data_IF_136602829308
#
_entry.id   IF_136602829308
#
_cell.length_a   1.000
_cell.length_b   1.000
_cell.length_c   1.000
_cell.angle_alpha   90.00
_cell.angle_beta   90.00
_cell.angle_gamma   90.00
#
_symmetry.space_group_name_H-M   'P 1'
#
loop_
_entity.id
_entity.type
_entity.pdbx_description
1 polymer ?
2 non-polymer ?
3 non-polymer ?
4 water ?
#
# COMPACT_ATOMS: atom_id res chain seq x y z
N UNK A 4 -27.39 6.98 0.86
CA UNK A 4 -27.84 7.58 2.15
C UNK A 4 -26.68 7.94 3.08
N UNK A 5 -25.61 8.45 2.47
CA UNK A 5 -24.41 8.88 3.17
C UNK A 5 -24.71 10.31 3.70
N UNK A 6 -24.59 10.48 5.00
CA UNK A 6 -24.88 11.77 5.65
C UNK A 6 -23.62 12.59 5.83
N UNK A 7 -23.84 13.78 6.35
CA UNK A 7 -22.79 14.73 6.67
C UNK A 7 -22.54 14.64 8.17
N UNK A 8 -21.45 15.21 8.65
CA UNK A 8 -21.22 15.15 10.09
C UNK A 8 -20.73 16.49 10.59
N UNK A 9 -21.19 16.89 11.78
CA UNK A 9 -20.75 18.16 12.34
C UNK A 9 -20.01 17.91 13.65
N UNK A 10 -18.81 18.46 13.75
CA UNK A 10 -17.99 18.31 14.94
C UNK A 10 -17.71 19.68 15.52
N UNK A 11 -18.22 19.89 16.71
CA UNK A 11 -18.04 21.17 17.42
C UNK A 11 -18.31 22.35 16.47
N UNK A 12 -19.42 22.26 15.77
CA UNK A 12 -19.87 23.33 14.87
C UNK A 12 -19.13 23.38 13.51
N UNK A 13 -18.15 22.51 13.33
CA UNK A 13 -17.44 22.42 12.04
C UNK A 13 -18.13 21.34 11.22
N UNK A 14 -18.68 21.72 10.09
CA UNK A 14 -19.45 20.77 9.27
C UNK A 14 -18.62 20.09 8.20
N UNK A 15 -18.92 18.82 7.97
CA UNK A 15 -18.23 18.01 6.96
C UNK A 15 -19.26 17.48 5.97
N UNK A 16 -19.31 18.06 4.78
CA UNK A 16 -20.26 17.64 3.73
C UNK A 16 -20.17 16.14 3.51
N UNK A 17 -21.25 15.55 3.02
CA UNK A 17 -21.27 14.11 2.75
C UNK A 17 -20.37 13.76 1.56
N UNK A 18 -20.19 14.71 0.66
CA UNK A 18 -19.37 14.49 -0.53
C UNK A 18 -18.67 15.78 -0.90
N UNK A 19 -17.51 15.65 -1.54
CA UNK A 19 -16.76 16.82 -1.97
C UNK A 19 -15.99 16.49 -3.23
N UNK A 20 -15.59 17.54 -3.95
CA UNK A 20 -14.84 17.32 -5.18
C UNK A 20 -13.59 18.17 -5.21
N UNK A 21 -12.46 17.53 -5.50
CA UNK A 21 -11.17 18.24 -5.48
C UNK A 21 -10.87 19.12 -6.71
N UNK A 22 -10.36 20.36 -6.51
CA UNK A 22 -10.02 21.28 -7.61
C UNK A 22 -8.63 20.93 -8.17
N UNK A 23 -7.90 20.13 -7.40
CA UNK A 23 -6.55 19.70 -7.78
C UNK A 23 -6.52 18.37 -8.57
N UNK A 24 -7.47 17.48 -8.29
CA UNK A 24 -7.52 16.18 -8.98
C UNK A 24 -8.78 16.01 -9.82
N UNK A 25 -9.86 16.67 -9.43
CA UNK A 25 -11.10 16.55 -10.18
C UNK A 25 -11.91 15.34 -9.74
N UNK A 26 -11.40 14.62 -8.75
CA UNK A 26 -12.08 13.44 -8.24
C UNK A 26 -13.08 13.82 -7.15
N UNK A 27 -14.01 12.91 -6.86
CA UNK A 27 -14.99 13.18 -5.81
C UNK A 27 -14.84 12.13 -4.72
N UNK A 28 -15.12 12.53 -3.48
CA UNK A 28 -15.00 11.65 -2.33
C UNK A 28 -16.24 11.69 -1.46
N UNK A 29 -16.45 10.63 -0.68
CA UNK A 29 -17.58 10.57 0.23
C UNK A 29 -17.00 10.56 1.65
N UNK A 30 -17.72 11.18 2.59
CA UNK A 30 -17.28 11.24 3.97
C UNK A 30 -17.25 9.86 4.63
N UNK A 31 -16.05 9.42 5.02
CA UNK A 31 -15.92 8.12 5.67
C UNK A 31 -16.17 8.21 7.16
N UNK A 32 -15.80 9.35 7.75
CA UNK A 32 -15.98 9.55 9.17
C UNK A 32 -15.37 10.85 9.66
N UNK A 33 -15.85 11.35 10.80
CA UNK A 33 -15.33 12.59 11.39
C UNK A 33 -15.11 12.37 12.89
N UNK A 34 -14.36 13.27 13.51
CA UNK A 34 -14.08 13.16 14.93
C UNK A 34 -13.34 14.37 15.44
N UNK A 35 -12.70 14.25 16.60
CA UNK A 35 -11.97 15.37 17.17
C UNK A 35 -10.69 14.93 17.85
N UNK A 36 -9.71 15.83 17.88
CA UNK A 36 -8.44 15.55 18.52
C UNK A 36 -8.11 16.67 19.48
N UNK A 37 -7.16 16.43 20.36
CA UNK A 37 -6.78 17.45 21.32
C UNK A 37 -5.76 16.93 22.30
N UNK A 38 -5.78 17.47 23.51
CA UNK A 38 -4.84 17.05 24.55
C UNK A 38 -5.60 16.74 25.83
N UNK A 39 -5.09 15.76 26.57
CA UNK A 39 -5.70 15.41 27.85
C UNK A 39 -4.80 16.09 28.88
N UNK A 40 -5.34 17.07 29.59
CA UNK A 40 -4.59 17.81 30.59
C UNK A 40 -5.26 17.64 31.96
N UNK A 41 -4.55 17.02 32.89
CA UNK A 41 -5.08 16.78 34.23
C UNK A 41 -6.41 16.03 34.16
N UNK A 42 -6.42 14.95 33.37
CA UNK A 42 -7.62 14.15 33.21
C UNK A 42 -8.74 14.80 32.43
N UNK A 43 -8.49 16.00 31.89
CA UNK A 43 -9.50 16.73 31.12
C UNK A 43 -9.17 16.75 29.64
N UNK A 44 -10.15 16.39 28.81
CA UNK A 44 -9.93 16.40 27.37
C UNK A 44 -10.14 17.81 26.84
N UNK A 45 -9.09 18.39 26.27
CA UNK A 45 -9.16 19.73 25.70
C UNK A 45 -9.18 19.64 24.17
N UNK A 46 -10.29 20.05 23.57
CA UNK A 46 -10.44 20.01 22.10
C UNK A 46 -9.64 21.08 21.36
N UNK A 47 -8.99 20.70 20.28
CA UNK A 47 -8.20 21.62 19.47
C UNK A 47 -8.57 21.60 17.99
N UNK A 48 -8.87 20.40 17.47
CA UNK A 48 -9.22 20.27 16.07
C UNK A 48 -10.31 19.24 15.86
N UNK A 49 -10.81 19.28 14.65
CA UNK A 49 -11.81 18.35 14.14
C UNK A 49 -11.18 17.67 12.93
N UNK A 50 -11.54 16.43 12.73
CA UNK A 50 -10.96 15.69 11.61
C UNK A 50 -12.01 14.92 10.84
N UNK A 51 -11.91 15.00 9.52
CA UNK A 51 -12.83 14.30 8.64
C UNK A 51 -12.01 13.55 7.61
N UNK A 52 -12.34 12.29 7.38
CA UNK A 52 -11.63 11.47 6.40
C UNK A 52 -12.53 11.12 5.23
N UNK A 53 -12.14 11.56 4.03
CA UNK A 53 -12.90 11.27 2.82
C UNK A 53 -12.23 10.19 2.00
N UNK A 54 -13.04 9.34 1.38
CA UNK A 54 -12.54 8.27 0.52
C UNK A 54 -13.03 8.50 -0.90
N UNK A 55 -12.14 8.33 -1.87
CA UNK A 55 -12.49 8.48 -3.26
C UNK A 55 -13.63 7.51 -3.55
N UNK A 56 -14.64 7.96 -4.28
CA UNK A 56 -15.81 7.12 -4.61
C UNK A 56 -15.47 5.69 -5.06
N UNK A 57 -14.39 5.53 -5.82
CA UNK A 57 -14.02 4.21 -6.29
C UNK A 57 -13.57 3.27 -5.15
N UNK A 58 -13.43 3.80 -3.94
CA UNK A 58 -13.00 2.99 -2.80
C UNK A 58 -14.00 1.88 -2.46
N UNK A 59 -15.27 2.14 -2.76
CA UNK A 59 -16.33 1.18 -2.50
C UNK A 59 -16.13 -0.11 -3.30
N UNK A 60 -15.86 0.02 -4.60
CA UNK A 60 -15.66 -1.15 -5.44
C UNK A 60 -14.45 -1.94 -4.98
N UNK A 61 -13.39 -1.20 -4.60
CA UNK A 61 -12.16 -1.82 -4.14
C UNK A 61 -12.34 -2.60 -2.84
N UNK A 62 -13.09 -2.02 -1.91
CA UNK A 62 -13.33 -2.63 -0.61
C UNK A 62 -14.43 -3.68 -0.62
N UNK A 63 -15.34 -3.59 -1.59
CA UNK A 63 -16.45 -4.53 -1.69
C UNK A 63 -16.04 -5.99 -1.60
N UNK A 64 -15.05 -6.36 -2.43
CA UNK A 64 -14.56 -7.73 -2.48
C UNK A 64 -14.43 -8.38 -1.10
N UNK A 65 -13.54 -7.85 -0.27
CA UNK A 65 -13.29 -8.41 1.05
C UNK A 65 -14.24 -7.99 2.18
N UNK A 66 -14.87 -6.83 2.10
CA UNK A 66 -15.64 -6.36 3.26
C UNK A 66 -17.16 -6.26 3.05
N UNK A 67 -17.67 -6.50 1.86
CA UNK A 67 -19.13 -6.46 1.68
C UNK A 67 -19.75 -7.55 2.56
N UNK A 68 -20.92 -7.27 3.12
CA UNK A 68 -21.61 -8.24 3.97
C UNK A 68 -21.09 -8.39 5.39
N UNK A 69 -20.10 -7.58 5.79
CA UNK A 69 -19.57 -7.65 7.15
C UNK A 69 -20.36 -6.66 8.00
N UNK A 70 -20.56 -6.97 9.29
CA UNK A 70 -21.30 -6.06 10.17
C UNK A 70 -20.38 -4.99 10.76
N UNK A 71 -20.95 -3.83 11.05
CA UNK A 71 -20.18 -2.73 11.62
C UNK A 71 -19.32 -3.21 12.78
N UNK A 72 -19.92 -3.99 13.68
CA UNK A 72 -19.21 -4.50 14.84
C UNK A 72 -18.02 -5.34 14.39
N UNK A 73 -18.25 -6.13 13.35
CA UNK A 73 -17.23 -7.02 12.80
C UNK A 73 -16.06 -6.26 12.20
N UNK A 74 -16.36 -5.21 11.44
CA UNK A 74 -15.32 -4.40 10.81
C UNK A 74 -14.48 -3.69 11.88
N UNK A 75 -15.15 -3.07 12.85
CA UNK A 75 -14.48 -2.34 13.91
C UNK A 75 -13.38 -3.11 14.63
N UNK A 76 -13.50 -4.43 14.68
CA UNK A 76 -12.48 -5.23 15.36
C UNK A 76 -11.48 -5.89 14.41
N UNK A 77 -11.63 -5.67 13.11
CA UNK A 77 -10.74 -6.25 12.12
C UNK A 77 -9.69 -5.23 11.65
N UNK A 78 -8.46 -5.41 12.11
CA UNK A 78 -7.37 -4.51 11.74
C UNK A 78 -7.12 -4.50 10.23
N UNK A 79 -7.28 -5.64 9.58
CA UNK A 79 -7.06 -5.77 8.15
C UNK A 79 -7.98 -4.82 7.39
N UNK A 80 -9.18 -4.62 7.91
CA UNK A 80 -10.14 -3.72 7.28
C UNK A 80 -9.60 -2.31 7.22
N UNK A 81 -9.00 -1.85 8.32
CA UNK A 81 -8.45 -0.51 8.36
C UNK A 81 -7.16 -0.43 7.53
N UNK A 82 -6.45 -1.54 7.40
CA UNK A 82 -5.24 -1.54 6.59
C UNK A 82 -5.60 -1.32 5.12
N UNK A 83 -6.73 -1.87 4.69
CA UNK A 83 -7.16 -1.70 3.30
C UNK A 83 -7.60 -0.26 3.05
N UNK A 84 -8.15 0.38 4.06
CA UNK A 84 -8.58 1.77 3.91
C UNK A 84 -7.35 2.68 3.84
N UNK A 85 -6.36 2.39 4.69
CA UNK A 85 -5.15 3.19 4.75
C UNK A 85 -4.31 3.07 3.50
N UNK A 86 -4.10 1.83 3.07
CA UNK A 86 -3.28 1.56 1.90
C UNK A 86 -4.02 1.14 0.64
N UNK A 87 -5.33 1.32 0.61
CA UNK A 87 -6.11 0.94 -0.56
C UNK A 87 -5.76 1.72 -1.83
N UNK A 88 -6.01 1.13 -2.99
CA UNK A 88 -5.75 1.70 -4.33
C UNK A 88 -6.74 2.80 -4.72
N UNK A 89 -6.80 3.84 -3.88
CA UNK A 89 -7.68 4.96 -4.14
C UNK A 89 -7.20 6.12 -3.30
N UNK A 90 -7.59 7.33 -3.67
CA UNK A 90 -7.15 8.51 -2.95
C UNK A 90 -7.95 8.71 -1.66
N UNK A 91 -7.30 9.25 -0.64
CA UNK A 91 -7.97 9.57 0.62
C UNK A 91 -7.73 11.06 0.84
N UNK A 92 -8.72 11.74 1.38
CA UNK A 92 -8.61 13.17 1.64
C UNK A 92 -8.99 13.43 3.10
N UNK A 93 -8.06 13.99 3.86
CA UNK A 93 -8.28 14.27 5.27
C UNK A 93 -8.34 15.77 5.50
N UNK A 94 -9.41 16.23 6.13
CA UNK A 94 -9.53 17.66 6.39
C UNK A 94 -9.55 17.95 7.88
N UNK A 95 -8.47 18.56 8.36
CA UNK A 95 -8.40 18.93 9.76
C UNK A 95 -8.78 20.39 9.93
N UNK A 96 -9.81 20.67 10.72
CA UNK A 96 -10.26 22.04 10.96
C UNK A 96 -10.06 22.42 12.44
N UNK A 97 -9.48 23.59 12.70
CA UNK A 97 -9.22 24.00 14.08
C UNK A 97 -10.40 24.51 14.90
N UNK A 98 -10.42 24.08 16.17
CA UNK A 98 -11.44 24.46 17.14
C UNK A 98 -10.79 25.60 17.95
N UNK A 99 -9.51 25.40 18.26
CA UNK A 99 -8.71 26.39 19.00
C UNK A 99 -7.54 26.77 18.07
N UNK A 100 -7.17 28.04 18.08
CA UNK A 100 -6.09 28.51 17.22
C UNK A 100 -4.72 27.92 17.49
N UNK A 101 -4.12 27.38 16.44
CA UNK A 101 -2.79 26.79 16.50
C UNK A 101 -1.98 27.31 15.32
N UNK A 102 -0.71 27.62 15.54
CA UNK A 102 0.14 28.09 14.47
C UNK A 102 0.55 26.83 13.70
N UNK A 103 1.14 27.02 12.52
CA UNK A 103 1.58 25.89 11.72
C UNK A 103 2.53 25.00 12.49
N UNK A 104 3.60 25.55 13.08
CA UNK A 104 4.57 24.75 13.84
C UNK A 104 3.95 24.06 15.08
N UNK A 105 3.00 24.73 15.73
CA UNK A 105 2.36 24.14 16.91
C UNK A 105 1.59 22.90 16.54
N UNK A 106 0.73 23.02 15.54
CA UNK A 106 -0.08 21.91 15.07
C UNK A 106 0.77 20.75 14.52
N UNK A 107 1.69 21.08 13.61
CA UNK A 107 2.54 20.07 12.97
C UNK A 107 3.48 19.29 13.87
N UNK A 108 3.95 19.91 14.94
CA UNK A 108 4.88 19.25 15.84
C UNK A 108 4.38 17.88 16.30
N UNK A 109 3.16 17.83 16.83
CA UNK A 109 2.59 16.59 17.33
C UNK A 109 2.28 15.60 16.19
N UNK A 110 1.79 16.11 15.07
CA UNK A 110 1.49 15.25 13.92
C UNK A 110 2.78 14.56 13.44
N UNK A 111 3.85 15.33 13.26
CA UNK A 111 5.12 14.78 12.81
C UNK A 111 5.64 13.77 13.84
N UNK A 112 5.46 14.09 15.11
CA UNK A 112 5.88 13.21 16.20
C UNK A 112 5.28 11.84 16.00
N UNK A 113 3.96 11.80 15.90
CA UNK A 113 3.25 10.55 15.71
C UNK A 113 3.67 9.84 14.42
N UNK A 114 3.85 10.61 13.34
CA UNK A 114 4.26 10.02 12.07
C UNK A 114 5.64 9.39 12.18
N UNK A 115 6.55 10.10 12.83
CA UNK A 115 7.91 9.58 12.99
C UNK A 115 7.93 8.31 13.85
N UNK A 116 7.13 8.30 14.91
CA UNK A 116 7.08 7.12 15.79
C UNK A 116 6.61 5.92 14.96
N UNK A 117 5.56 6.12 14.16
CA UNK A 117 5.03 5.05 13.32
C UNK A 117 6.08 4.54 12.32
N UNK A 118 6.68 5.46 11.57
CA UNK A 118 7.68 5.06 10.58
C UNK A 118 8.81 4.25 11.22
N UNK A 119 9.30 4.70 12.36
CA UNK A 119 10.38 3.99 13.06
C UNK A 119 9.87 2.64 13.53
N UNK A 120 8.60 2.61 13.94
CA UNK A 120 7.97 1.40 14.43
C UNK A 120 7.91 0.29 13.39
N UNK A 121 7.59 0.63 12.15
CA UNK A 121 7.50 -0.37 11.09
C UNK A 121 8.78 -0.51 10.29
N UNK A 122 9.87 0.03 10.81
CA UNK A 122 11.14 -0.07 10.12
C UNK A 122 11.30 0.65 8.79
N UNK A 123 10.57 1.73 8.57
CA UNK A 123 10.69 2.47 7.32
C UNK A 123 10.96 3.93 7.61
N UNK A 124 12.07 4.21 8.28
CA UNK A 124 12.41 5.59 8.59
C UNK A 124 13.89 5.83 8.33
N UNK A 125 14.22 6.09 7.08
CA UNK A 125 15.59 6.35 6.68
C UNK A 125 15.78 7.80 6.32
N UNK A 126 16.89 8.11 5.67
CA UNK A 126 17.19 9.49 5.29
C UNK A 126 16.07 10.10 4.47
N UNK A 127 15.60 9.36 3.47
CA UNK A 127 14.54 9.83 2.59
C UNK A 127 13.30 10.23 3.39
N UNK A 128 12.88 9.36 4.30
CA UNK A 128 11.70 9.67 5.11
C UNK A 128 11.96 10.85 6.03
N UNK A 129 13.17 10.94 6.57
CA UNK A 129 13.50 12.04 7.48
C UNK A 129 13.45 13.36 6.69
N UNK A 130 13.96 13.33 5.47
CA UNK A 130 13.95 14.50 4.62
C UNK A 130 12.53 14.89 4.23
N UNK A 131 11.67 13.89 4.04
CA UNK A 131 10.29 14.14 3.68
C UNK A 131 9.56 14.78 4.86
N UNK A 132 9.90 14.35 6.08
CA UNK A 132 9.26 14.92 7.26
C UNK A 132 9.76 16.35 7.47
N UNK A 133 10.99 16.61 7.03
CA UNK A 133 11.58 17.94 7.15
C UNK A 133 10.82 18.88 6.21
N UNK A 134 10.55 18.38 5.00
CA UNK A 134 9.81 19.15 4.00
C UNK A 134 8.38 19.36 4.52
N UNK A 135 7.86 18.34 5.18
CA UNK A 135 6.51 18.40 5.74
C UNK A 135 6.48 19.62 6.68
N UNK A 136 7.42 19.64 7.63
CA UNK A 136 7.51 20.72 8.60
C UNK A 136 7.63 22.09 7.93
N UNK A 137 8.52 22.17 6.96
CA UNK A 137 8.74 23.40 6.21
C UNK A 137 7.44 23.99 5.67
N UNK A 138 6.57 23.13 5.16
CA UNK A 138 5.30 23.59 4.58
C UNK A 138 4.38 24.26 5.59
N UNK A 139 4.48 23.85 6.86
CA UNK A 139 3.64 24.41 7.92
C UNK A 139 4.18 25.67 8.58
N UNK A 140 5.49 25.90 8.49
CA UNK A 140 6.07 27.08 9.13
C UNK A 140 5.46 28.43 8.84
N UNK A 141 5.05 28.68 7.59
CA UNK A 141 4.46 29.98 7.28
C UNK A 141 2.96 30.08 7.44
N UNK A 142 2.36 29.10 8.10
CA UNK A 142 0.91 29.09 8.23
C UNK A 142 0.42 29.22 9.67
N UNK A 143 -0.81 29.72 9.82
CA UNK A 143 -1.42 29.85 11.13
C UNK A 143 -2.86 29.40 10.98
N UNK A 144 -3.36 28.63 11.94
CA UNK A 144 -4.73 28.14 11.87
C UNK A 144 -5.69 28.69 12.93
N UNK A 145 -6.33 29.83 12.64
CA UNK A 145 -7.27 30.36 13.63
C UNK A 145 -8.51 29.47 13.58
N UNK A 146 -9.40 29.57 14.58
CA UNK A 146 -10.61 28.74 14.56
C UNK A 146 -11.29 28.69 13.19
N UNK A 147 -11.62 27.50 12.72
CA UNK A 147 -12.28 27.37 11.44
C UNK A 147 -11.33 27.11 10.28
N UNK A 148 -10.06 27.49 10.45
CA UNK A 148 -9.04 27.28 9.41
C UNK A 148 -8.83 25.77 9.28
N UNK A 149 -8.47 25.33 8.07
CA UNK A 149 -8.28 23.92 7.78
C UNK A 149 -6.96 23.58 7.08
N UNK A 150 -6.61 22.32 7.26
CA UNK A 150 -5.46 21.71 6.59
C UNK A 150 -6.00 20.51 5.84
N UNK A 151 -5.54 20.35 4.63
CA UNK A 151 -6.01 19.25 3.78
C UNK A 151 -4.85 18.32 3.41
N UNK A 152 -4.99 17.04 3.72
CA UNK A 152 -3.98 16.05 3.40
C UNK A 152 -4.59 15.21 2.28
N UNK A 153 -3.96 15.21 1.11
CA UNK A 153 -4.46 14.41 0.00
C UNK A 153 -3.49 13.25 -0.14
N UNK A 154 -3.93 12.07 0.27
CA UNK A 154 -3.08 10.89 0.19
C UNK A 154 -3.34 10.22 -1.17
N UNK A 155 -2.37 10.34 -2.06
CA UNK A 155 -2.50 9.74 -3.38
C UNK A 155 -1.98 8.32 -3.29
N UNK A 156 -2.60 7.39 -4.02
CA UNK A 156 -2.12 6.01 -3.96
C UNK A 156 -0.78 5.83 -4.67
N UNK A 157 -0.35 6.86 -5.38
CA UNK A 157 0.91 6.81 -6.09
C UNK A 157 2.11 7.21 -5.23
N UNK A 158 1.95 7.15 -3.90
CA UNK A 158 3.05 7.47 -2.99
C UNK A 158 3.37 8.95 -2.81
N UNK A 159 2.35 9.79 -2.87
CA UNK A 159 2.53 11.22 -2.72
C UNK A 159 1.50 11.76 -1.76
N UNK A 160 1.93 12.72 -0.94
CA UNK A 160 1.05 13.35 0.01
C UNK A 160 0.98 14.83 -0.34
N UNK A 161 -0.22 15.28 -0.69
CA UNK A 161 -0.38 16.69 -1.03
C UNK A 161 -0.88 17.49 0.17
N UNK A 162 -0.29 18.66 0.40
CA UNK A 162 -0.70 19.52 1.53
C UNK A 162 -1.36 20.82 1.07
N UNK A 163 -2.54 21.09 1.61
CA UNK A 163 -3.29 22.30 1.30
C UNK A 163 -3.69 23.00 2.61
N UNK A 164 -3.80 24.33 2.56
CA UNK A 164 -4.16 25.12 3.73
C UNK A 164 -5.26 26.11 3.37
N UNK A 165 -6.32 26.15 4.18
CA UNK A 165 -7.44 27.05 3.93
C UNK A 165 -7.76 27.93 5.14
N UNK A 166 -8.14 29.19 4.90
CA UNK A 166 -8.48 30.13 5.98
C UNK A 166 -9.76 29.67 6.68
N UNK A 167 -10.55 28.88 5.96
CA UNK A 167 -11.80 28.34 6.47
C UNK A 167 -11.87 26.86 6.13
N UNK A 168 -13.07 26.38 5.80
CA UNK A 168 -13.24 24.96 5.49
C UNK A 168 -13.37 24.61 4.00
N UNK A 169 -13.19 25.58 3.11
CA UNK A 169 -13.30 25.31 1.68
C UNK A 169 -11.97 24.80 1.12
N UNK A 170 -12.03 23.82 0.22
CA UNK A 170 -10.84 23.24 -0.38
C UNK A 170 -10.06 24.23 -1.22
N UNK A 171 -8.77 24.40 -0.93
CA UNK A 171 -7.95 25.34 -1.71
C UNK A 171 -7.93 24.94 -3.18
N UNK A 172 -7.67 25.92 -4.06
CA UNK A 172 -7.62 25.65 -5.48
C UNK A 172 -6.29 24.97 -5.83
N UNK A 173 -5.22 25.40 -5.17
CA UNK A 173 -3.89 24.84 -5.38
C UNK A 173 -3.34 24.25 -4.09
N UNK A 174 -2.36 23.35 -4.21
CA UNK A 174 -1.75 22.73 -3.04
C UNK A 174 -0.46 23.46 -2.72
N UNK A 175 -0.16 23.56 -1.43
CA UNK A 175 1.03 24.25 -0.97
C UNK A 175 2.32 23.42 -1.11
N UNK A 176 2.20 22.10 -1.04
CA UNK A 176 3.40 21.26 -1.15
C UNK A 176 3.07 19.81 -1.48
N UNK A 177 4.05 19.11 -2.04
CA UNK A 177 3.92 17.71 -2.43
C UNK A 177 5.03 16.91 -1.79
N UNK A 178 4.68 16.04 -0.86
CA UNK A 178 5.68 15.22 -0.19
C UNK A 178 5.71 13.90 -0.98
N UNK A 179 6.78 13.68 -1.71
CA UNK A 179 6.88 12.47 -2.52
C UNK A 179 7.69 11.36 -1.84
N UNK A 180 6.99 10.52 -1.09
CA UNK A 180 7.63 9.43 -0.37
C UNK A 180 6.49 8.49 0.03
N UNK A 181 6.64 7.22 -0.34
CA UNK A 181 5.59 6.22 -0.10
C UNK A 181 5.23 6.01 1.36
N UNK A 182 6.24 5.73 2.19
CA UNK A 182 6.02 5.48 3.60
C UNK A 182 5.37 6.68 4.29
N UNK A 183 5.93 7.87 4.08
CA UNK A 183 5.38 9.06 4.70
C UNK A 183 3.97 9.37 4.19
N UNK A 184 3.71 9.07 2.91
CA UNK A 184 2.39 9.41 2.34
C UNK A 184 1.19 8.85 3.09
N UNK A 185 1.35 7.69 3.74
CA UNK A 185 0.23 7.11 4.47
C UNK A 185 0.37 7.28 5.98
N UNK A 186 1.54 7.74 6.44
CA UNK A 186 1.78 7.93 7.86
C UNK A 186 0.71 8.73 8.60
N UNK A 187 0.32 9.86 8.02
CA UNK A 187 -0.69 10.72 8.65
C UNK A 187 -1.99 9.97 8.92
N UNK A 188 -2.57 9.36 7.90
CA UNK A 188 -3.83 8.61 8.08
C UNK A 188 -3.60 7.43 9.05
N UNK A 189 -2.41 6.87 9.01
CA UNK A 189 -2.07 5.74 9.87
C UNK A 189 -2.25 6.13 11.34
N UNK A 190 -1.75 7.30 11.71
CA UNK A 190 -1.85 7.77 13.09
C UNK A 190 -3.27 8.17 13.48
N UNK A 191 -4.21 8.07 12.55
CA UNK A 191 -5.60 8.43 12.85
C UNK A 191 -6.51 7.21 12.97
N UNK A 192 -6.33 6.24 12.08
CA UNK A 192 -7.16 5.04 12.09
C UNK A 192 -6.34 3.75 12.07
N UNK A 193 -5.02 3.89 12.13
CA UNK A 193 -4.15 2.73 12.13
C UNK A 193 -4.26 1.99 13.45
N UNK A 194 -3.62 0.81 13.51
CA UNK A 194 -3.67 -0.02 14.71
C UNK A 194 -3.30 0.68 16.01
N UNK A 195 -2.23 1.46 15.98
CA UNK A 195 -1.78 2.14 17.19
C UNK A 195 -2.33 3.54 17.42
N UNK A 196 -3.54 3.79 16.94
CA UNK A 196 -4.19 5.08 17.14
C UNK A 196 -5.23 4.85 18.23
N UNK A 197 -5.01 5.46 19.40
CA UNK A 197 -5.91 5.29 20.54
C UNK A 197 -7.35 5.77 20.29
N UNK A 198 -7.51 7.04 19.92
CA UNK A 198 -8.84 7.58 19.67
C UNK A 198 -9.54 6.67 18.65
N UNK A 199 -10.74 6.18 19.00
CA UNK A 199 -11.41 5.30 18.05
C UNK A 199 -12.62 5.94 17.34
N UNK A 200 -12.90 7.20 17.62
CA UNK A 200 -14.05 7.85 17.01
C UNK A 200 -14.09 7.72 15.49
N UNK A 201 -12.94 7.89 14.84
CA UNK A 201 -12.86 7.79 13.38
C UNK A 201 -13.10 6.34 12.93
N UNK A 202 -12.46 5.39 13.60
CA UNK A 202 -12.63 3.98 13.25
C UNK A 202 -14.09 3.56 13.35
N UNK A 203 -14.80 4.07 14.36
CA UNK A 203 -16.20 3.72 14.55
C UNK A 203 -17.07 4.24 13.41
N UNK A 204 -16.83 5.48 13.00
CA UNK A 204 -17.60 6.06 11.90
C UNK A 204 -17.43 5.19 10.67
N UNK A 205 -16.18 4.88 10.33
CA UNK A 205 -15.87 4.05 9.17
C UNK A 205 -16.59 2.71 9.24
N UNK A 206 -16.55 2.09 10.41
CA UNK A 206 -17.20 0.80 10.62
C UNK A 206 -18.72 0.90 10.49
N UNK A 207 -19.27 2.02 10.95
CA UNK A 207 -20.71 2.22 10.90
C UNK A 207 -21.26 2.64 9.56
N UNK A 208 -20.53 3.48 8.84
CA UNK A 208 -20.99 3.99 7.56
C UNK A 208 -20.70 3.15 6.31
N UNK A 209 -19.57 2.44 6.31
CA UNK A 209 -19.19 1.64 5.15
C UNK A 209 -20.14 0.51 4.73
N UNK A 210 -20.63 -0.29 5.69
CA UNK A 210 -21.52 -1.41 5.38
C UNK A 210 -22.65 -1.11 4.38
N UNK A 211 -23.33 0.01 4.58
CA UNK A 211 -24.43 0.40 3.69
C UNK A 211 -23.93 0.53 2.26
N UNK A 212 -22.84 1.29 2.09
CA UNK A 212 -22.27 1.51 0.76
C UNK A 212 -21.73 0.23 0.12
N UNK A 213 -21.05 -0.59 0.92
CA UNK A 213 -20.48 -1.82 0.40
C UNK A 213 -21.48 -2.82 -0.15
N UNK A 214 -22.76 -2.66 0.19
CA UNK A 214 -23.77 -3.58 -0.31
C UNK A 214 -24.34 -3.19 -1.67
N UNK A 215 -24.57 -1.89 -1.87
CA UNK A 215 -25.10 -1.41 -3.14
C UNK A 215 -23.97 -0.98 -4.09
N UNK B 4 12.45 -1.87 -26.08
CA UNK B 4 11.32 -1.45 -25.20
C UNK B 4 10.66 -2.69 -24.55
N UNK B 5 11.10 -2.96 -23.32
CA UNK B 5 10.61 -4.10 -22.52
C UNK B 5 10.61 -5.38 -23.37
N UNK B 6 11.61 -6.21 -23.11
CA UNK B 6 11.79 -7.47 -23.85
C UNK B 6 11.51 -8.71 -23.00
N UNK B 7 11.67 -9.89 -23.59
CA UNK B 7 11.45 -11.15 -22.88
C UNK B 7 12.77 -11.58 -22.23
N UNK B 8 12.66 -12.42 -21.20
CA UNK B 8 13.85 -12.92 -20.52
C UNK B 8 13.72 -14.42 -20.36
N UNK B 9 14.82 -15.14 -20.60
CA UNK B 9 14.83 -16.58 -20.44
C UNK B 9 15.84 -16.94 -19.38
N UNK B 10 15.42 -17.76 -18.43
CA UNK B 10 16.28 -18.18 -17.32
C UNK B 10 16.37 -19.70 -17.33
N UNK B 11 17.52 -20.23 -17.74
CA UNK B 11 17.69 -21.69 -17.75
C UNK B 11 16.63 -22.34 -18.62
N UNK B 12 16.50 -21.84 -19.85
CA UNK B 12 15.53 -22.37 -20.79
C UNK B 12 14.07 -22.17 -20.35
N UNK B 13 13.84 -21.31 -19.35
CA UNK B 13 12.49 -21.01 -18.89
C UNK B 13 12.16 -19.62 -19.40
N UNK B 14 11.34 -19.56 -20.45
CA UNK B 14 10.98 -18.30 -21.08
C UNK B 14 9.92 -17.45 -20.37
N UNK B 15 10.21 -16.16 -20.23
CA UNK B 15 9.30 -15.19 -19.61
C UNK B 15 8.91 -14.17 -20.67
N UNK B 16 7.73 -14.32 -21.28
CA UNK B 16 7.27 -13.39 -22.32
C UNK B 16 7.28 -11.94 -21.83
N UNK B 17 7.48 -11.01 -22.76
CA UNK B 17 7.54 -9.59 -22.44
C UNK B 17 6.23 -9.06 -21.87
N UNK B 18 5.12 -9.60 -22.37
CA UNK B 18 3.82 -9.17 -21.91
C UNK B 18 2.89 -10.37 -21.77
N UNK B 19 1.93 -10.30 -20.85
CA UNK B 19 0.99 -11.39 -20.66
C UNK B 19 -0.36 -10.83 -20.28
N UNK B 20 -1.40 -11.59 -20.57
CA UNK B 20 -2.74 -11.17 -20.21
C UNK B 20 -3.27 -12.28 -19.34
N UNK B 21 -3.88 -11.90 -18.22
CA UNK B 21 -4.40 -12.87 -17.29
C UNK B 21 -5.77 -13.41 -17.62
N UNK B 22 -5.91 -14.74 -17.68
CA UNK B 22 -7.23 -15.32 -17.97
C UNK B 22 -8.09 -15.21 -16.72
N UNK B 23 -7.49 -14.76 -15.63
CA UNK B 23 -8.20 -14.61 -14.35
C UNK B 23 -8.76 -13.20 -14.17
N UNK B 24 -7.94 -12.19 -14.40
CA UNK B 24 -8.39 -10.83 -14.22
C UNK B 24 -8.67 -10.12 -15.55
N UNK B 25 -8.13 -10.66 -16.63
CA UNK B 25 -8.33 -10.04 -17.93
C UNK B 25 -7.42 -8.84 -18.06
N UNK B 26 -6.58 -8.62 -17.05
CA UNK B 26 -5.65 -7.50 -17.08
C UNK B 26 -4.39 -7.90 -17.82
N UNK B 27 -3.61 -6.91 -18.25
CA UNK B 27 -2.37 -7.15 -18.98
C UNK B 27 -1.19 -6.58 -18.20
N UNK B 28 -0.08 -7.31 -18.23
CA UNK B 28 1.12 -6.90 -17.51
C UNK B 28 2.34 -6.90 -18.41
N UNK B 29 3.39 -6.23 -17.97
CA UNK B 29 4.62 -6.22 -18.74
C UNK B 29 5.68 -6.78 -17.80
N UNK B 30 6.67 -7.46 -18.36
CA UNK B 30 7.72 -8.06 -17.58
C UNK B 30 8.65 -7.02 -16.96
N UNK B 31 8.65 -6.96 -15.63
CA UNK B 31 9.49 -6.01 -14.91
C UNK B 31 10.90 -6.55 -14.76
N UNK B 32 11.03 -7.87 -14.63
CA UNK B 32 12.34 -8.48 -14.50
C UNK B 32 12.26 -9.96 -14.17
N UNK B 33 13.36 -10.67 -14.37
CA UNK B 33 13.40 -12.10 -14.08
C UNK B 33 14.80 -12.49 -13.63
N UNK B 34 14.88 -13.49 -12.76
CA UNK B 34 16.18 -13.93 -12.27
C UNK B 34 16.11 -15.35 -11.78
N UNK B 35 17.16 -15.79 -11.09
CA UNK B 35 17.19 -17.14 -10.56
C UNK B 35 17.35 -17.16 -9.04
N UNK B 36 16.99 -18.28 -8.44
CA UNK B 36 17.08 -18.48 -7.00
C UNK B 36 17.54 -19.91 -6.74
N UNK B 37 18.02 -20.18 -5.53
CA UNK B 37 18.48 -21.52 -5.23
C UNK B 37 19.23 -21.63 -3.92
N UNK B 38 20.13 -22.61 -3.85
CA UNK B 38 20.92 -22.85 -2.65
C UNK B 38 22.36 -23.19 -2.99
N UNK B 39 23.30 -22.43 -2.41
CA UNK B 39 24.72 -22.67 -2.63
C UNK B 39 25.16 -23.89 -1.83
N UNK B 40 25.56 -24.94 -2.54
CA UNK B 40 25.98 -26.18 -1.89
C UNK B 40 27.46 -26.48 -2.15
N UNK B 41 28.30 -26.12 -1.18
CA UNK B 41 29.74 -26.35 -1.26
C UNK B 41 30.44 -25.47 -2.29
N UNK B 42 30.23 -24.17 -2.19
CA UNK B 42 30.86 -23.23 -3.12
C UNK B 42 30.16 -22.97 -4.43
N UNK B 43 29.45 -23.98 -4.96
CA UNK B 43 28.75 -23.82 -6.23
C UNK B 43 27.22 -23.66 -6.08
N UNK B 44 26.76 -22.43 -6.33
CA UNK B 44 25.34 -22.07 -6.24
C UNK B 44 24.46 -22.90 -7.16
N UNK B 45 23.70 -23.83 -6.58
CA UNK B 45 22.81 -24.69 -7.34
C UNK B 45 21.45 -24.04 -7.62
N UNK B 46 21.11 -23.94 -8.90
CA UNK B 46 19.86 -23.32 -9.35
C UNK B 46 18.65 -24.24 -9.15
N UNK B 47 17.64 -23.72 -8.48
CA UNK B 47 16.42 -24.49 -8.21
C UNK B 47 15.19 -23.96 -8.96
N UNK B 48 15.03 -22.63 -8.97
CA UNK B 48 13.88 -22.02 -9.63
C UNK B 48 14.17 -20.70 -10.34
N UNK B 49 13.28 -20.35 -11.26
CA UNK B 49 13.38 -19.08 -11.97
C UNK B 49 12.32 -18.21 -11.33
N UNK B 50 12.52 -16.91 -11.34
CA UNK B 50 11.56 -16.01 -10.75
C UNK B 50 11.33 -14.82 -11.68
N UNK B 51 10.07 -14.44 -11.85
CA UNK B 51 9.73 -13.32 -12.73
C UNK B 51 8.61 -12.46 -12.17
N UNK B 52 8.76 -11.14 -12.29
CA UNK B 52 7.75 -10.20 -11.79
C UNK B 52 7.12 -9.39 -12.92
N UNK B 53 5.79 -9.43 -12.97
CA UNK B 53 5.03 -8.68 -13.97
C UNK B 53 4.26 -7.55 -13.30
N UNK B 54 4.19 -6.41 -13.96
CA UNK B 54 3.44 -5.27 -13.43
C UNK B 54 2.31 -4.93 -14.40
N UNK B 55 1.13 -4.67 -13.88
CA UNK B 55 -0.01 -4.32 -14.72
C UNK B 55 0.42 -3.10 -15.56
N UNK B 56 -0.07 -3.06 -16.80
CA UNK B 56 0.27 -1.96 -17.71
C UNK B 56 0.08 -0.56 -17.09
N UNK B 57 -1.01 -0.36 -16.34
CA UNK B 57 -1.26 0.92 -15.71
C UNK B 57 -0.23 1.35 -14.64
N UNK B 58 0.74 0.48 -14.33
CA UNK B 58 1.75 0.83 -13.35
C UNK B 58 2.61 1.97 -13.89
N UNK B 59 2.75 2.02 -15.21
CA UNK B 59 3.57 3.05 -15.85
C UNK B 59 3.06 4.45 -15.49
N UNK B 60 1.76 4.69 -15.68
CA UNK B 60 1.17 5.99 -15.37
C UNK B 60 1.26 6.30 -13.87
N UNK B 61 1.17 5.26 -13.05
CA UNK B 61 1.23 5.42 -11.60
C UNK B 61 2.63 5.82 -11.12
N UNK B 62 3.64 5.16 -11.67
CA UNK B 62 5.02 5.43 -11.30
C UNK B 62 5.63 6.64 -12.00
N UNK B 63 5.00 7.08 -13.08
CA UNK B 63 5.49 8.21 -13.87
C UNK B 63 5.65 9.49 -13.05
N UNK B 64 4.63 9.80 -12.26
CA UNK B 64 4.62 11.01 -11.43
C UNK B 64 5.92 11.23 -10.67
N UNK B 65 6.37 10.22 -9.94
CA UNK B 65 7.57 10.33 -9.14
C UNK B 65 8.89 9.89 -9.76
N UNK B 66 8.88 9.04 -10.76
CA UNK B 66 10.17 8.51 -11.21
C UNK B 66 10.53 8.78 -12.69
N UNK B 67 9.66 9.41 -13.45
CA UNK B 67 10.01 9.71 -14.85
C UNK B 67 11.26 10.60 -14.87
N UNK B 68 12.21 10.29 -15.74
CA UNK B 68 13.42 11.11 -15.81
C UNK B 68 14.61 10.62 -15.00
N UNK B 69 14.36 9.78 -14.00
CA UNK B 69 15.43 9.24 -13.16
C UNK B 69 16.19 8.15 -13.93
N UNK B 70 17.49 8.10 -13.75
CA UNK B 70 18.32 7.10 -14.43
C UNK B 70 18.16 5.75 -13.74
N UNK B 71 18.58 4.69 -14.42
CA UNK B 71 18.49 3.35 -13.88
C UNK B 71 19.36 3.22 -12.64
N UNK B 72 20.52 3.88 -12.68
CA UNK B 72 21.46 3.84 -11.56
C UNK B 72 20.85 4.53 -10.35
N UNK B 73 20.15 5.62 -10.58
CA UNK B 73 19.55 6.35 -9.47
C UNK B 73 18.40 5.55 -8.86
N UNK B 74 17.56 4.99 -9.72
CA UNK B 74 16.43 4.19 -9.27
C UNK B 74 16.88 3.02 -8.41
N UNK B 75 17.88 2.28 -8.87
CA UNK B 75 18.39 1.13 -8.14
C UNK B 75 18.78 1.48 -6.71
N UNK B 76 19.20 2.72 -6.49
CA UNK B 76 19.62 3.15 -5.15
C UNK B 76 18.52 3.78 -4.29
N UNK B 77 17.32 3.88 -4.85
CA UNK B 77 16.19 4.50 -4.12
C UNK B 77 15.18 3.51 -3.59
N UNK B 78 15.20 3.26 -2.28
CA UNK B 78 14.28 2.33 -1.65
C UNK B 78 12.83 2.74 -1.86
N UNK B 79 12.60 4.05 -1.95
CA UNK B 79 11.26 4.57 -2.14
C UNK B 79 10.69 4.11 -3.48
N UNK B 80 11.57 3.95 -4.47
CA UNK B 80 11.14 3.50 -5.79
C UNK B 80 10.54 2.09 -5.67
N UNK B 81 11.29 1.18 -5.06
CA UNK B 81 10.79 -0.18 -4.90
C UNK B 81 9.55 -0.25 -4.00
N UNK B 82 9.42 0.66 -3.04
CA UNK B 82 8.23 0.64 -2.19
C UNK B 82 7.01 0.95 -3.05
N UNK B 83 7.16 1.86 -4.01
CA UNK B 83 6.05 2.19 -4.92
C UNK B 83 5.70 0.97 -5.77
N UNK B 84 6.70 0.25 -6.23
CA UNK B 84 6.41 -0.93 -7.04
C UNK B 84 5.72 -2.00 -6.20
N UNK B 85 6.20 -2.20 -4.98
CA UNK B 85 5.62 -3.22 -4.11
C UNK B 85 4.19 -2.91 -3.69
N UNK B 86 3.94 -1.66 -3.30
CA UNK B 86 2.61 -1.30 -2.84
C UNK B 86 1.81 -0.36 -3.75
N UNK B 87 2.25 -0.25 -5.01
CA UNK B 87 1.57 0.60 -5.98
C UNK B 87 0.12 0.21 -6.21
N UNK B 88 -0.72 1.16 -6.67
CA UNK B 88 -2.15 0.96 -6.95
C UNK B 88 -2.39 0.19 -8.25
N UNK B 89 -1.75 -0.96 -8.35
CA UNK B 89 -1.85 -1.80 -9.53
C UNK B 89 -1.49 -3.24 -9.20
N UNK B 90 -1.98 -4.15 -10.02
CA UNK B 90 -1.74 -5.56 -9.81
C UNK B 90 -0.34 -5.99 -10.20
N UNK B 91 0.19 -6.95 -9.45
CA UNK B 91 1.50 -7.51 -9.76
C UNK B 91 1.27 -9.01 -9.90
N UNK B 92 2.00 -9.64 -10.80
CA UNK B 92 1.88 -11.06 -11.03
C UNK B 92 3.29 -11.65 -11.01
N UNK B 93 3.54 -12.53 -10.05
CA UNK B 93 4.85 -13.15 -9.91
C UNK B 93 4.80 -14.62 -10.36
N UNK B 94 5.69 -15.00 -11.27
CA UNK B 94 5.69 -16.39 -11.71
C UNK B 94 6.99 -17.08 -11.35
N UNK B 95 6.87 -18.17 -10.60
CA UNK B 95 8.04 -18.94 -10.22
C UNK B 95 7.97 -20.22 -11.02
N UNK B 96 9.08 -20.63 -11.62
CA UNK B 96 9.13 -21.86 -12.41
C UNK B 96 10.29 -22.70 -11.89
N UNK B 97 10.05 -24.00 -11.76
CA UNK B 97 11.08 -24.90 -11.24
C UNK B 97 12.12 -25.36 -12.24
N UNK B 98 13.36 -25.44 -11.76
CA UNK B 98 14.48 -25.90 -12.56
C UNK B 98 14.73 -27.34 -12.07
N UNK B 99 14.56 -27.55 -10.77
CA UNK B 99 14.69 -28.86 -10.15
C UNK B 99 13.34 -29.15 -9.52
N UNK B 100 12.92 -30.41 -9.53
CA UNK B 100 11.64 -30.78 -8.95
C UNK B 100 11.62 -30.47 -7.46
N UNK B 101 10.47 -30.01 -6.97
CA UNK B 101 10.30 -29.67 -5.56
C UNK B 101 8.85 -29.91 -5.19
N UNK B 102 8.61 -30.51 -4.03
CA UNK B 102 7.23 -30.72 -3.63
C UNK B 102 6.70 -29.35 -3.20
N UNK B 103 5.40 -29.26 -2.98
CA UNK B 103 4.82 -28.00 -2.57
C UNK B 103 5.44 -27.54 -1.27
N UNK B 104 5.42 -28.38 -0.22
CA UNK B 104 6.00 -28.00 1.07
C UNK B 104 7.49 -27.66 0.99
N UNK B 105 8.23 -28.37 0.13
CA UNK B 105 9.66 -28.14 -0.02
C UNK B 105 9.90 -26.70 -0.46
N UNK B 106 9.26 -26.33 -1.57
CA UNK B 106 9.39 -24.99 -2.12
C UNK B 106 8.87 -23.90 -1.21
N UNK B 107 7.68 -24.11 -0.66
CA UNK B 107 7.05 -23.10 0.18
C UNK B 107 7.64 -22.83 1.56
N UNK B 108 8.42 -23.77 2.10
CA UNK B 108 9.01 -23.60 3.43
C UNK B 108 9.81 -22.30 3.50
N UNK B 109 10.79 -22.16 2.61
CA UNK B 109 11.63 -20.98 2.60
C UNK B 109 10.85 -19.69 2.31
N UNK B 110 9.93 -19.74 1.36
CA UNK B 110 9.13 -18.56 1.01
C UNK B 110 8.32 -18.05 2.21
N UNK B 111 7.71 -18.97 2.93
CA UNK B 111 6.87 -18.61 4.08
C UNK B 111 7.70 -18.04 5.23
N UNK B 112 8.90 -18.58 5.40
CA UNK B 112 9.82 -18.10 6.45
C UNK B 112 10.12 -16.62 6.20
N UNK B 113 10.57 -16.31 4.99
CA UNK B 113 10.90 -14.94 4.62
C UNK B 113 9.69 -14.02 4.79
N UNK B 114 8.50 -14.54 4.45
CA UNK B 114 7.31 -13.74 4.60
C UNK B 114 7.02 -13.43 6.06
N UNK B 115 7.02 -14.47 6.90
CA UNK B 115 6.75 -14.28 8.32
C UNK B 115 7.79 -13.36 8.97
N UNK B 116 9.06 -13.56 8.62
CA UNK B 116 10.13 -12.74 9.16
C UNK B 116 9.87 -11.27 8.80
N UNK B 117 9.42 -11.04 7.58
CA UNK B 117 9.13 -9.68 7.14
C UNK B 117 7.96 -9.10 7.92
N UNK B 118 6.89 -9.86 8.00
CA UNK B 118 5.69 -9.39 8.69
C UNK B 118 5.96 -9.06 10.17
N UNK B 119 6.84 -9.83 10.81
CA UNK B 119 7.19 -9.56 12.20
C UNK B 119 8.05 -8.31 12.20
N UNK B 120 9.00 -8.29 11.28
CA UNK B 120 9.91 -7.17 11.12
C UNK B 120 9.20 -5.82 11.09
N UNK B 121 8.02 -5.78 10.47
CA UNK B 121 7.27 -4.53 10.35
C UNK B 121 6.09 -4.40 11.30
N UNK B 122 6.03 -5.28 12.30
CA UNK B 122 4.94 -5.20 13.26
C UNK B 122 3.52 -5.46 12.79
N UNK B 123 3.36 -6.25 11.73
CA UNK B 123 2.02 -6.57 11.25
C UNK B 123 1.87 -8.09 11.15
N UNK B 124 2.00 -8.76 12.29
CA UNK B 124 1.87 -10.20 12.34
C UNK B 124 1.00 -10.67 13.51
N UNK B 125 -0.30 -10.40 13.41
CA UNK B 125 -1.23 -10.81 14.43
C UNK B 125 -1.83 -12.16 14.06
N UNK B 126 -2.96 -12.51 14.66
CA UNK B 126 -3.59 -13.79 14.36
C UNK B 126 -3.99 -13.87 12.89
N UNK B 127 -4.66 -12.82 12.41
CA UNK B 127 -5.12 -12.76 11.02
C UNK B 127 -4.00 -13.12 10.04
N UNK B 128 -2.84 -12.52 10.24
CA UNK B 128 -1.73 -12.79 9.35
C UNK B 128 -1.22 -14.21 9.51
N UNK B 129 -1.25 -14.72 10.74
CA UNK B 129 -0.79 -16.07 11.01
C UNK B 129 -1.73 -17.07 10.32
N UNK B 130 -3.03 -16.86 10.46
CA UNK B 130 -4.00 -17.75 9.82
C UNK B 130 -3.84 -17.68 8.30
N UNK B 131 -3.60 -16.48 7.77
CA UNK B 131 -3.43 -16.31 6.34
C UNK B 131 -2.22 -17.10 5.87
N UNK B 132 -1.15 -17.07 6.64
CA UNK B 132 0.04 -17.81 6.24
C UNK B 132 -0.21 -19.31 6.32
N UNK B 133 -1.18 -19.70 7.16
CA UNK B 133 -1.52 -21.10 7.29
C UNK B 133 -2.31 -21.54 6.05
N UNK B 134 -3.22 -20.67 5.61
CA UNK B 134 -4.02 -20.95 4.41
C UNK B 134 -3.04 -21.02 3.24
N UNK B 135 -2.04 -20.15 3.29
CA UNK B 135 -0.99 -20.09 2.29
C UNK B 135 -0.28 -21.46 2.22
N UNK B 136 0.18 -21.94 3.38
CA UNK B 136 0.86 -23.22 3.45
C UNK B 136 -0.02 -24.36 2.94
N UNK B 137 -1.27 -24.37 3.38
CA UNK B 137 -2.22 -25.41 2.97
C UNK B 137 -2.35 -25.54 1.46
N UNK B 138 -2.40 -24.41 0.75
CA UNK B 138 -2.54 -24.43 -0.70
C UNK B 138 -1.39 -25.15 -1.39
N UNK B 139 -0.20 -25.08 -0.80
CA UNK B 139 0.97 -25.74 -1.40
C UNK B 139 1.13 -27.23 -1.08
N UNK B 140 0.45 -27.70 -0.07
CA UNK B 140 0.63 -29.09 0.38
C UNK B 140 0.26 -30.13 -0.68
N UNK B 141 -0.93 -30.12 -1.31
CA UNK B 141 -1.27 -31.13 -2.30
C UNK B 141 -0.64 -31.00 -3.68
N UNK B 142 0.37 -30.15 -3.79
CA UNK B 142 1.05 -29.88 -5.06
C UNK B 142 2.50 -30.34 -5.14
N UNK B 143 2.92 -30.68 -6.35
CA UNK B 143 4.29 -31.09 -6.61
C UNK B 143 4.76 -30.35 -7.85
N UNK B 144 5.98 -29.81 -7.82
CA UNK B 144 6.48 -29.05 -8.96
C UNK B 144 7.61 -29.70 -9.76
N UNK B 145 7.28 -30.42 -10.83
CA UNK B 145 8.33 -31.05 -11.63
C UNK B 145 9.01 -29.89 -12.39
N UNK B 146 10.24 -30.10 -12.89
CA UNK B 146 10.88 -29.00 -13.61
C UNK B 146 9.94 -28.48 -14.70
N UNK B 147 9.76 -27.17 -14.77
CA UNK B 147 8.89 -26.57 -15.76
C UNK B 147 7.57 -26.12 -15.15
N UNK B 148 7.18 -26.76 -14.05
CA UNK B 148 5.94 -26.40 -13.37
C UNK B 148 6.12 -24.99 -12.80
N UNK B 149 5.00 -24.33 -12.48
CA UNK B 149 5.07 -22.96 -11.99
C UNK B 149 4.02 -22.64 -10.94
N UNK B 150 4.33 -21.60 -10.21
CA UNK B 150 3.44 -21.02 -9.20
C UNK B 150 3.25 -19.57 -9.59
N UNK B 151 2.04 -19.11 -9.48
CA UNK B 151 1.71 -17.74 -9.82
C UNK B 151 1.18 -17.03 -8.58
N UNK B 152 1.79 -15.90 -8.24
CA UNK B 152 1.33 -15.12 -7.10
C UNK B 152 0.69 -13.89 -7.71
N UNK B 153 -0.60 -13.74 -7.48
CA UNK B 153 -1.32 -12.60 -8.02
C UNK B 153 -1.59 -11.63 -6.89
N UNK B 154 -0.81 -10.55 -6.84
CA UNK B 154 -0.97 -9.54 -5.81
C UNK B 154 -1.93 -8.46 -6.25
N UNK B 155 -3.16 -8.54 -5.73
CA UNK B 155 -4.18 -7.56 -6.04
C UNK B 155 -3.99 -6.35 -5.14
N UNK B 156 -4.13 -5.14 -5.71
CA UNK B 156 -3.96 -3.94 -4.88
C UNK B 156 -5.08 -3.81 -3.85
N UNK B 157 -6.06 -4.70 -3.94
CA UNK B 157 -7.20 -4.69 -3.02
C UNK B 157 -6.93 -5.50 -1.74
N UNK B 158 -5.67 -5.88 -1.52
CA UNK B 158 -5.35 -6.64 -0.31
C UNK B 158 -5.66 -8.13 -0.36
N UNK B 159 -5.54 -8.70 -1.57
CA UNK B 159 -5.78 -10.13 -1.77
C UNK B 159 -4.59 -10.72 -2.49
N UNK B 160 -4.27 -11.98 -2.19
CA UNK B 160 -3.17 -12.66 -2.85
C UNK B 160 -3.75 -13.95 -3.42
N UNK B 161 -3.72 -14.08 -4.75
CA UNK B 161 -4.25 -15.28 -5.39
C UNK B 161 -3.12 -16.23 -5.71
N UNK B 162 -3.33 -17.51 -5.42
CA UNK B 162 -2.29 -18.51 -5.69
C UNK B 162 -2.75 -19.44 -6.79
N UNK B 163 -1.89 -19.69 -7.75
CA UNK B 163 -2.22 -20.59 -8.86
C UNK B 163 -1.02 -21.46 -9.16
N UNK B 164 -1.30 -22.69 -9.63
CA UNK B 164 -0.25 -23.65 -9.94
C UNK B 164 -0.44 -24.21 -11.33
N UNK B 165 0.64 -24.26 -12.10
CA UNK B 165 0.59 -24.76 -13.46
C UNK B 165 1.65 -25.81 -13.72
N UNK B 166 1.37 -26.73 -14.68
CA UNK B 166 2.30 -27.81 -15.06
C UNK B 166 3.38 -27.26 -15.98
N UNK B 167 3.08 -26.12 -16.60
CA UNK B 167 4.02 -25.48 -17.51
C UNK B 167 4.15 -24.02 -17.11
N UNK B 168 4.44 -23.15 -18.08
CA UNK B 168 4.59 -21.73 -17.81
C UNK B 168 3.34 -20.90 -18.10
N UNK B 169 2.23 -21.57 -18.41
CA UNK B 169 0.99 -20.86 -18.70
C UNK B 169 0.20 -20.56 -17.44
N UNK B 170 -0.52 -19.44 -17.47
CA UNK B 170 -1.35 -19.00 -16.36
C UNK B 170 -2.63 -19.82 -16.27
N UNK B 171 -2.89 -20.46 -15.13
CA UNK B 171 -4.11 -21.24 -14.98
C UNK B 171 -5.36 -20.39 -15.11
N UNK B 172 -6.43 -20.98 -15.65
CA UNK B 172 -7.71 -20.29 -15.83
C UNK B 172 -8.31 -19.92 -14.48
N UNK B 173 -8.13 -20.80 -13.49
CA UNK B 173 -8.66 -20.59 -12.15
C UNK B 173 -7.55 -20.59 -11.12
N UNK B 174 -7.76 -19.90 -10.01
CA UNK B 174 -6.75 -19.85 -8.95
C UNK B 174 -7.05 -20.92 -7.92
N UNK B 175 -6.01 -21.46 -7.31
CA UNK B 175 -6.17 -22.50 -6.30
C UNK B 175 -6.63 -21.94 -4.96
N UNK B 176 -6.19 -20.73 -4.61
CA UNK B 176 -6.59 -20.14 -3.34
C UNK B 176 -6.56 -18.62 -3.35
N UNK B 177 -7.35 -18.01 -2.47
CA UNK B 177 -7.41 -16.56 -2.34
C UNK B 177 -7.18 -16.13 -0.90
N UNK B 178 -5.98 -15.65 -0.61
CA UNK B 178 -5.64 -15.20 0.73
C UNK B 178 -6.11 -13.75 0.89
N UNK B 179 -7.12 -13.52 1.71
CA UNK B 179 -7.63 -12.16 1.90
C UNK B 179 -6.99 -11.47 3.11
N UNK B 180 -5.82 -10.86 2.90
CA UNK B 180 -5.11 -10.18 3.99
C UNK B 180 -4.15 -9.18 3.37
N UNK B 181 -4.33 -7.90 3.71
CA UNK B 181 -3.51 -6.84 3.15
C UNK B 181 -2.00 -6.99 3.37
N UNK B 182 -1.61 -7.19 4.62
CA UNK B 182 -0.20 -7.33 4.98
C UNK B 182 0.46 -8.50 4.26
N UNK B 183 -0.23 -9.62 4.19
CA UNK B 183 0.31 -10.81 3.53
C UNK B 183 0.34 -10.68 2.01
N UNK B 184 -0.65 -9.97 1.45
CA UNK B 184 -0.74 -9.83 -0.01
C UNK B 184 0.52 -9.27 -0.66
N UNK B 185 1.25 -8.42 0.06
CA UNK B 185 2.46 -7.85 -0.49
C UNK B 185 3.74 -8.46 0.09
N UNK B 186 3.60 -9.44 0.99
CA UNK B 186 4.76 -10.05 1.62
C UNK B 186 5.70 -10.74 0.64
N UNK B 187 5.15 -11.61 -0.19
CA UNK B 187 5.96 -12.34 -1.16
C UNK B 187 6.84 -11.43 -2.04
N UNK B 188 6.25 -10.40 -2.64
CA UNK B 188 7.01 -9.48 -3.49
C UNK B 188 8.05 -8.72 -2.66
N UNK B 189 7.67 -8.39 -1.43
CA UNK B 189 8.57 -7.70 -0.52
C UNK B 189 9.87 -8.49 -0.36
N UNK B 190 9.75 -9.80 -0.16
CA UNK B 190 10.93 -10.66 0.01
C UNK B 190 11.74 -10.78 -1.28
N UNK B 191 11.22 -10.25 -2.37
CA UNK B 191 11.94 -10.35 -3.63
C UNK B 191 12.61 -9.07 -4.10
N UNK B 192 11.97 -7.93 -3.84
CA UNK B 192 12.53 -6.65 -4.24
C UNK B 192 12.50 -5.64 -3.11
N UNK B 193 12.06 -6.08 -1.94
CA UNK B 193 12.02 -5.19 -0.79
C UNK B 193 13.43 -4.85 -0.32
N UNK B 194 13.52 -3.95 0.66
CA UNK B 194 14.81 -3.50 1.19
C UNK B 194 15.68 -4.65 1.71
N UNK B 195 15.05 -5.60 2.41
CA UNK B 195 15.79 -6.71 2.99
C UNK B 195 15.93 -7.94 2.14
N UNK B 196 15.68 -7.81 0.84
CA UNK B 196 15.83 -8.93 -0.06
C UNK B 196 17.33 -9.02 -0.33
N UNK B 197 17.88 -10.24 -0.40
CA UNK B 197 19.31 -10.37 -0.64
C UNK B 197 19.69 -10.35 -2.11
N UNK B 198 18.94 -11.08 -2.94
CA UNK B 198 19.23 -11.15 -4.36
C UNK B 198 18.82 -9.85 -5.07
N UNK B 199 19.81 -9.08 -5.56
CA UNK B 199 19.57 -7.81 -6.25
C UNK B 199 19.21 -7.94 -7.72
N UNK B 200 19.29 -9.15 -8.25
CA UNK B 200 19.00 -9.35 -9.66
C UNK B 200 17.67 -8.77 -10.15
N UNK B 201 16.58 -9.03 -9.43
CA UNK B 201 15.30 -8.50 -9.84
C UNK B 201 15.29 -6.99 -9.70
N UNK B 202 15.80 -6.48 -8.58
CA UNK B 202 15.84 -5.04 -8.36
C UNK B 202 16.53 -4.35 -9.54
N UNK B 203 17.63 -4.92 -10.01
CA UNK B 203 18.36 -4.35 -11.14
C UNK B 203 17.54 -4.34 -12.42
N UNK B 204 16.89 -5.46 -12.73
CA UNK B 204 16.07 -5.53 -13.92
C UNK B 204 15.07 -4.38 -13.91
N UNK B 205 14.35 -4.25 -12.80
CA UNK B 205 13.35 -3.20 -12.67
C UNK B 205 13.94 -1.81 -12.95
N UNK B 206 15.09 -1.54 -12.34
CA UNK B 206 15.76 -0.26 -12.54
C UNK B 206 16.22 -0.10 -13.99
N UNK B 207 16.66 -1.19 -14.59
CA UNK B 207 17.14 -1.16 -15.97
C UNK B 207 16.02 -0.95 -17.00
N UNK B 208 14.90 -1.59 -16.83
CA UNK B 208 13.86 -1.54 -17.87
C UNK B 208 12.71 -0.53 -17.62
N UNK B 209 12.58 0.02 -16.43
CA UNK B 209 11.45 0.94 -16.14
C UNK B 209 11.65 2.33 -16.76
N UNK B 210 12.86 2.90 -16.69
CA UNK B 210 13.08 4.23 -17.26
C UNK B 210 12.52 4.43 -18.67
N UNK B 211 12.87 3.54 -19.59
CA UNK B 211 12.40 3.65 -20.96
C UNK B 211 10.89 3.74 -21.03
N UNK B 212 10.20 2.98 -20.18
CA UNK B 212 8.74 2.99 -20.15
C UNK B 212 8.13 4.24 -19.54
N UNK B 213 8.79 4.78 -18.52
CA UNK B 213 8.29 5.98 -17.85
C UNK B 213 8.45 7.25 -18.67
N UNK B 214 9.50 7.30 -19.47
CA UNK B 214 9.78 8.45 -20.30
C UNK B 214 8.93 8.50 -21.57
N UNK B 215 7.95 7.61 -21.64
CA UNK B 215 7.04 7.56 -22.80
C UNK B 215 5.89 8.54 -22.57
X LIG C 1 17.13 5.54 3.03
X LIG C 1 15.82 4.89 3.44
X LIG C 1 17.85 4.68 2.05
X LIG C 1 18.02 5.73 4.24
X LIG C 1 16.82 6.88 2.44
X LIG D 1 -4.39 8.93 19.62
X LIG D 1 -3.61 10.23 19.55
X LIG D 1 -5.28 8.79 18.43
X LIG D 1 -5.24 8.93 20.87
X LIG D 1 -3.42 7.80 19.71
X LIG E 1 -1.95 13.20 14.57
X LIG E 1 -3.05 13.29 13.74
X LIG E 1 -4.08 14.43 13.86
X LIG E 1 -3.85 15.40 14.84
X LIG E 1 -2.62 15.32 15.82
X LIG E 1 -1.73 14.28 15.65
X LIG E 1 -4.85 16.62 15.06
X LIG E 1 -4.46 17.57 16.22
X LIG E 1 -2.97 17.58 16.52
X LIG E 1 -2.43 16.29 16.77
X LIG E 1 -2.61 18.49 17.68
X LIG E 1 -3.47 18.73 18.79
X LIG E 1 -3.00 19.68 19.92
X LIG E 1 -1.76 20.29 19.87
X LIG E 1 -0.84 20.02 18.67
X LIG E 1 -1.23 19.19 17.65
X LIG E 1 -5.84 16.79 14.39
X LIG E 1 -1.09 12.20 14.44
X LIG E 1 -1.35 21.10 20.85
X LIG F 1 -4.87 -9.39 14.80
X LIG F 1 -6.07 -8.69 15.39
X LIG F 1 -5.31 -10.28 13.68
X LIG F 1 -4.20 -10.24 15.85
X LIG F 1 -3.90 -8.35 14.33
X LIG G 1 11.55 -15.93 -1.42
X LIG G 1 11.24 -15.51 -2.69
X LIG G 1 11.52 -16.38 -3.94
X LIG G 1 12.12 -17.62 -3.73
X LIG G 1 12.49 -18.15 -2.27
X LIG G 1 12.20 -17.31 -1.21
X LIG G 1 12.45 -18.61 -4.92
X LIG G 1 13.11 -19.94 -4.50
X LIG G 1 12.78 -20.36 -3.09
X LIG G 1 13.07 -19.38 -2.10
X LIG G 1 13.48 -21.68 -2.78
X LIG G 1 14.87 -21.78 -2.60
X LIG G 1 15.51 -23.16 -2.29
X LIG G 1 14.72 -24.30 -2.19
X LIG G 1 13.19 -24.17 -2.38
X LIG G 1 12.62 -22.95 -2.66
X LIG G 1 12.22 -18.34 -6.08
X LIG G 1 11.27 -15.15 -0.37
X LIG G 1 15.26 -25.50 -1.91
#
# INVERSE_FOLDING_TARGET
MAASITAITVENLEYPAVVTSPVTGKSYFLGGAGERGLTIEGNFIKFTAIGVYLEDIAVASLAAKWKGKSSEELLETLDFYRDIISGPFEKLIRGSKIRELSGPEYSRKVMENCVAHLKSVGTYGDAEAEAMQKFAEAFKPVNFPPGASVFYRQSPDGILGLSFSPDTSIPEKEAALIENKAVSSAVLETMIGEHAVSPDLKRCLAARLPALLNEGAFKIGN
MAASITAITVENLEYPAVVTSPVTGKSYFLGGAGERGLTIEGNFIKFTAIGVYLEDIAVASLAAKWKGKSSEELLETLDFYRDIISGPFEKLIRGSKIRELSGPEYSRKVMENCVAHLKSVGTYGDAEAEAMQKFAEAFKPVNFPPGASVFYRQSPDGILGLSFSPDTSIPEKEAALIENKAVSSAVLETMIGEHAVSPDLKRCLAARLPALLNEGAFKIGN
SO4 S O1 O2 O3 O4
SO4 S O1 O2 O3 O4
DFV C1 C2 C3 C4 C5 C6 C7 C8 C9 O1 C10 C11 C12 C13 C14 C15 O2 O3 O4
SO4 S O1 O2 O3 O4
DFV C1 C2 C3 C4 C5 C6 C7 C8 C9 O1 C10 C11 C12 C13 C14 C15 O2 O3 O4
#
